data_IF_461328644905
#
_entry.id   IF_461328644905
#
_cell.length_a   1.000
_cell.length_b   1.000
_cell.length_c   1.000
_cell.angle_alpha   90.00
_cell.angle_beta   90.00
_cell.angle_gamma   90.00
#
_symmetry.space_group_name_H-M   'P 1'
#
loop_
_entity.id
_entity.type
_entity.pdbx_description
1 polymer ?
#
# COMPACT_ATOMS: atom_id res chain seq x y z
N UNK A 1 3.61 -21.70 2.38
CA UNK A 1 1.99 -22.22 3.30
C UNK A 1 1.71 -23.10 3.04
N UNK A 2 1.03 -24.03 3.76
CA UNK A 2 0.44 -25.72 3.95
C UNK A 2 -0.75 -25.28 2.86
N UNK A 3 -0.42 -26.81 2.33
CA UNK A 3 -2.02 -26.80 1.56
C UNK A 3 -3.28 -26.36 2.39
N UNK A 4 -3.10 -26.81 3.12
CA UNK A 4 -4.35 -26.43 3.92
C UNK A 4 -4.55 -24.90 3.90
N UNK A 5 -3.48 -23.92 4.05
CA UNK A 5 -3.92 -22.56 4.68
C UNK A 5 -4.14 -22.24 2.99
N UNK A 6 -3.37 -22.70 1.65
CA UNK A 6 -3.94 -22.26 0.43
C UNK A 6 -5.27 -22.45 0.46
N UNK A 7 -5.91 -23.80 0.56
CA UNK A 7 -7.44 -23.80 0.84
C UNK A 7 -8.00 -23.11 1.63
N UNK A 8 -7.93 -22.58 2.54
CA UNK A 8 -8.74 -21.76 3.83
C UNK A 8 -8.34 -20.31 2.74
N UNK A 9 -7.32 -20.02 2.22
CA UNK A 9 -7.31 -18.83 1.82
C UNK A 9 -8.23 -18.70 0.36
N UNK A 10 -8.10 -19.61 -0.49
CA UNK A 10 -9.15 -19.89 -1.60
C UNK A 10 -10.36 -19.47 -1.69
N UNK A 11 -11.00 -20.62 -0.04
CA UNK A 11 -12.37 -20.39 0.15
C UNK A 11 -12.81 -19.40 0.59
N UNK A 12 -11.80 -18.15 1.46
CA UNK A 12 -12.28 -17.26 2.17
C UNK A 12 -12.24 -15.94 1.08
N UNK A 13 -11.46 -16.34 -0.13
CA UNK A 13 -11.57 -15.36 -1.41
C UNK A 13 -12.63 -15.58 -1.78
N UNK A 14 -13.71 -16.76 -2.19
CA UNK A 14 -14.78 -16.82 -2.88
C UNK A 14 -15.66 -16.55 -2.47
N UNK A 15 -15.62 -16.84 -0.76
CA UNK A 15 -17.17 -16.08 0.04
C UNK A 15 -16.74 -15.13 -0.28
N UNK A 16 -16.14 -13.93 -0.11
CA UNK A 16 -15.73 -12.55 0.03
C UNK A 16 -16.15 -12.29 -1.41
N UNK A 17 -15.78 -12.68 -2.37
CA UNK A 17 -16.64 -12.48 -3.49
C UNK A 17 -17.87 -12.81 -4.42
N UNK A 18 -18.05 -13.94 -3.45
CA UNK A 18 -19.40 -14.12 -3.56
C UNK A 18 -20.87 -13.69 -2.72
N UNK A 19 -20.13 -12.99 -1.69
CA UNK A 19 -20.94 -11.85 -0.61
C UNK A 19 -20.66 -10.87 -1.53
N UNK A 20 -19.72 -9.71 -2.06
CA UNK A 20 -19.41 -8.96 -3.26
C UNK A 20 -20.99 -9.02 -4.30
N UNK A 21 -20.84 -10.05 -5.09
CA UNK A 21 -21.88 -10.07 -5.94
C UNK A 21 -22.89 -10.28 -5.48
N UNK A 22 -23.49 -11.14 -4.30
CA UNK A 22 -24.96 -11.20 -4.01
C UNK A 22 -24.87 -9.49 -3.66
N UNK A 23 -23.96 -8.80 -3.15
CA UNK A 23 -24.54 -7.24 -2.91
C UNK A 23 -25.10 -6.41 -3.68
N UNK A 24 -24.89 -7.08 -4.78
CA UNK A 24 -25.42 -6.47 -5.71
C UNK A 24 -26.99 -6.85 -6.48
N UNK A 25 -27.26 -7.82 -6.09
CA UNK A 25 -28.61 -8.34 -5.93
C UNK A 25 -29.97 -7.61 -5.72
N UNK A 26 -30.17 -6.92 -6.31
CA UNK A 26 -31.68 -5.70 -5.89
C UNK A 26 -31.13 -4.27 -5.84
N UNK A 27 -30.32 -4.14 -6.29
CA UNK A 27 -29.51 -2.54 -6.25
C UNK A 27 -31.06 -2.09 -7.37
N UNK A 28 -31.72 -1.41 -6.93
CA UNK A 28 -32.51 -0.69 -7.82
C UNK A 28 -31.72 0.33 -9.04
N UNK A 29 -30.96 0.18 -9.89
CA UNK A 29 -30.34 0.99 -11.08
C UNK A 29 -31.29 2.51 -11.20
N UNK A 30 -32.48 2.38 -11.22
CA UNK A 30 -33.24 3.38 -11.06
C UNK A 30 -33.09 4.59 -10.07
N UNK A 31 -32.75 4.22 -8.99
CA UNK A 31 -32.99 5.09 -7.50
C UNK A 31 -31.17 5.55 -7.32
N UNK A 32 -30.28 4.99 -8.59
CA UNK A 32 -28.85 5.43 -8.81
C UNK A 32 -28.73 7.42 -8.41
N UNK A 33 -27.73 7.40 -7.84
CA UNK A 33 -27.38 9.08 -8.09
C UNK A 33 -27.08 9.48 -9.67
N UNK A 34 -27.64 10.74 -10.15
CA UNK A 34 -26.93 10.74 -11.57
C UNK A 34 -25.25 10.77 -11.44
N UNK A 35 -24.58 10.91 -12.14
CA UNK A 35 -23.19 11.14 -12.46
C UNK A 35 -23.20 12.82 -12.56
N UNK A 36 -22.26 12.88 -12.17
CA UNK A 36 -22.20 14.69 -12.30
C UNK A 36 -20.71 14.34 -13.27
N UNK A 37 -20.54 16.19 -14.12
CA UNK A 37 -19.41 16.19 -14.94
C UNK A 37 -18.68 16.83 -14.30
N UNK A 38 -17.04 16.94 -14.51
CA UNK A 38 -15.75 17.33 -13.44
C UNK A 38 -15.83 18.77 -13.99
N UNK A 39 -15.64 19.49 -13.05
CA UNK A 39 -15.02 20.79 -12.41
C UNK A 39 -14.70 22.08 -13.43
N UNK A 40 -13.77 20.83 -14.28
CA UNK A 40 -12.75 21.78 -15.31
C UNK A 40 -12.53 21.12 -17.17
N UNK A 41 -13.36 19.87 -16.81
CA UNK A 41 -13.18 19.15 -17.82
C UNK A 41 -14.59 18.76 -18.71
N UNK A 42 -15.65 18.95 -17.93
CA UNK A 42 -16.98 18.66 -18.34
C UNK A 42 -17.08 17.15 -18.45
N UNK A 43 -16.12 16.41 -18.72
CA UNK A 43 -16.37 14.45 -18.23
C UNK A 43 -17.24 14.33 -17.82
N UNK A 44 -17.55 12.83 -16.92
CA UNK A 44 -18.26 11.93 -16.42
C UNK A 44 -17.76 12.09 -15.29
N UNK A 45 -17.70 11.85 -14.21
CA UNK A 45 -16.97 12.07 -12.78
C UNK A 45 -17.72 11.11 -11.67
N UNK A 46 -16.90 10.09 -11.21
CA UNK A 46 -16.99 9.11 -9.86
C UNK A 46 -18.07 9.85 -9.02
N UNK A 47 -18.74 11.14 -9.06
CA UNK A 47 -19.41 11.38 -7.65
C UNK A 47 -20.65 11.72 -8.03
N UNK A 48 -21.74 11.87 -7.46
CA UNK A 48 -22.97 12.69 -7.87
C UNK A 48 -22.81 14.41 -7.84
N UNK A 49 -24.08 15.44 -8.12
CA UNK A 49 -23.52 16.79 -7.83
C UNK A 49 -23.61 16.42 -6.20
N UNK A 50 -22.45 17.58 -5.39
CA UNK A 50 -22.94 17.78 -4.65
C UNK A 50 -23.02 19.05 -4.34
N UNK A 51 -24.39 19.06 -3.32
CA UNK A 51 -25.61 19.76 -2.73
C UNK A 51 -24.51 21.06 -1.88
N UNK A 52 -24.31 22.04 -1.96
CA UNK A 52 -23.64 22.77 -0.79
C UNK A 52 -22.05 22.63 -0.14
N UNK A 53 -21.76 22.11 -1.21
CA UNK A 53 -19.81 22.25 -1.03
C UNK A 53 -19.25 23.23 -1.01
N UNK A 54 -18.65 23.73 -0.34
CA UNK A 54 -17.66 24.44 -0.49
C UNK A 54 -16.56 24.03 -0.78
N UNK A 55 -16.37 24.09 -2.36
CA UNK A 55 -15.43 23.93 -3.61
C UNK A 55 -14.18 24.63 -3.45
N UNK A 56 -14.42 25.84 -2.51
CA UNK A 56 -13.04 26.31 -2.26
C UNK A 56 -12.29 25.70 -1.20
N UNK A 57 -12.66 25.35 -0.13
CA UNK A 57 -12.41 24.75 1.05
C UNK A 57 -11.56 23.10 0.30
N UNK A 58 -12.75 22.73 -0.84
CA UNK A 58 -12.30 21.02 -1.33
C UNK A 58 -10.92 21.58 -2.26
N UNK A 59 -10.91 22.09 -2.96
CA UNK A 59 -9.57 22.69 -3.58
C UNK A 59 -8.47 23.33 -2.94
N UNK A 60 -8.59 23.59 -1.90
CA UNK A 60 -7.70 24.26 -0.87
C UNK A 60 -7.01 23.05 0.14
N UNK A 61 -7.71 22.44 0.22
CA UNK A 61 -7.36 20.99 1.52
C UNK A 61 -6.94 19.81 0.05
N UNK A 62 -7.08 19.63 -1.15
CA UNK A 62 -6.57 19.22 -1.86
C UNK A 62 -5.04 19.26 -2.28
N UNK A 63 -5.20 20.77 -2.53
CA UNK A 63 -3.75 21.52 -2.95
C UNK A 63 -2.89 21.84 -1.94
N UNK A 64 -3.35 22.02 -0.61
CA UNK A 64 -2.88 21.67 0.66
C UNK A 64 -1.90 20.14 0.97
N UNK A 65 -2.77 19.29 0.58
CA UNK A 65 -2.04 17.97 0.99
C UNK A 65 -1.17 17.90 0.11
N UNK A 66 -1.58 18.03 -1.34
CA UNK A 66 -0.16 17.53 -2.22
C UNK A 66 1.04 18.16 -2.18
N UNK A 67 0.97 19.47 -1.54
CA UNK A 67 2.42 20.54 -1.74
C UNK A 67 3.00 19.78 0.14
N UNK A 68 2.02 19.72 0.62
CA UNK A 68 2.90 18.75 1.80
C UNK A 68 2.85 17.61 1.54
N UNK A 69 2.98 17.02 0.73
CA UNK A 69 3.50 15.23 0.54
C UNK A 69 4.51 15.38 -0.57
N UNK A 70 4.57 16.92 -1.77
CA UNK A 70 5.59 16.68 -2.27
C UNK A 70 6.71 17.03 -1.42
N UNK A 71 6.91 17.50 -0.20
CA UNK A 71 7.60 18.24 0.67
C UNK A 71 8.19 16.78 1.25
N UNK A 72 7.28 16.36 2.24
CA UNK A 72 7.22 15.17 2.61
C UNK A 72 8.07 14.17 2.20
N UNK A 73 7.79 13.57 0.91
CA UNK A 73 8.45 12.96 -0.05
C UNK A 73 10.08 13.08 -0.55
N UNK A 74 9.89 14.44 -1.16
CA UNK A 74 10.96 14.92 -1.11
C UNK A 74 12.20 14.66 -0.40
N UNK A 75 11.95 15.56 1.53
CA UNK A 75 12.51 15.16 2.56
C UNK A 75 12.69 13.55 3.11
N UNK A 76 11.94 12.50 3.00
CA UNK A 76 12.28 11.23 2.91
C UNK A 76 12.78 10.72 1.91
N UNK A 77 12.72 10.96 0.87
CA UNK A 77 13.96 10.36 -0.20
C UNK A 77 15.46 11.15 -0.05
N UNK A 78 15.82 12.42 0.73
CA UNK A 78 16.68 12.93 0.82
C UNK A 78 17.52 12.05 1.96
N UNK A 79 16.50 11.65 3.03
CA UNK A 79 16.37 11.17 4.69
C UNK A 79 17.07 9.71 4.03
N UNK A 80 16.83 8.86 3.33
CA UNK A 80 17.19 7.88 2.65
C UNK A 80 18.19 7.32 1.70
N UNK A 81 18.84 8.63 1.55
CA UNK A 81 20.09 8.49 0.67
C UNK A 81 21.73 9.10 1.23
N UNK A 82 21.66 8.95 3.16
CA UNK A 82 22.81 8.87 3.54
C UNK A 82 24.26 7.41 3.31
N UNK A 83 24.62 8.26 3.80
CA UNK A 83 26.24 7.00 3.35
C UNK A 83 26.00 6.39 4.68
N UNK A 84 26.01 4.74 4.89
CA UNK A 84 25.04 4.09 5.93
C UNK A 84 26.55 3.63 6.65
N UNK A 85 27.65 3.60 5.63
CA UNK A 85 29.20 3.10 6.41
C UNK A 85 29.54 4.31 7.04
N UNK A 86 29.23 5.31 7.16
CA UNK A 86 29.27 6.74 7.74
C UNK A 86 27.96 6.74 9.18
N UNK A 87 27.14 6.83 8.60
CA UNK A 87 25.96 7.25 9.52
C UNK A 87 25.12 5.95 9.97
N UNK A 88 25.78 4.90 10.66
CA UNK A 88 25.18 3.24 10.34
C UNK A 88 24.62 4.00 11.60
N UNK A 89 24.34 4.67 12.86
CA UNK A 89 23.22 5.18 13.73
C UNK A 89 21.94 5.52 13.14
N UNK A 90 21.76 6.25 11.92
CA UNK A 90 20.34 6.08 11.71
C UNK A 90 19.81 5.13 10.83
N UNK A 91 20.38 3.84 10.74
CA UNK A 91 19.47 2.59 9.84
C UNK A 91 18.68 2.16 10.98
N UNK A 92 17.51 1.79 10.33
CA UNK A 92 16.77 0.85 11.41
C UNK A 92 16.34 -0.45 10.19
N UNK A 93 15.82 -1.49 10.95
CA UNK A 93 15.50 -2.99 10.43
C UNK A 93 14.71 -3.13 10.81
N UNK A 94 13.88 -4.61 10.02
CA UNK A 94 12.97 -5.12 10.08
C UNK A 94 13.35 -6.33 10.04
N UNK A 95 12.01 -7.06 10.82
CA UNK A 95 12.69 -9.02 10.88
C UNK A 95 12.26 -9.44 9.97
N UNK A 96 13.17 -9.94 9.43
CA UNK A 96 12.10 -11.08 7.70
C UNK A 96 11.62 -12.33 8.37
N UNK A 97 11.27 -13.44 7.40
CA UNK A 97 10.39 -14.67 8.27
C UNK A 97 11.85 -15.66 8.73
N UNK A 98 13.03 -15.47 8.19
CA UNK A 98 14.06 -16.23 8.84
C UNK A 98 14.88 -15.63 9.54
N UNK A 99 14.42 -14.64 10.09
CA UNK A 99 14.63 -13.83 11.34
C UNK A 99 16.17 -12.94 10.95
N UNK A 100 16.34 -12.59 9.98
CA UNK A 100 17.51 -11.62 9.24
C UNK A 100 17.28 -10.41 9.62
N UNK A 101 18.09 -9.86 9.76
CA UNK A 101 17.74 -8.11 9.89
C UNK A 101 18.01 -7.39 8.65
N UNK A 102 17.23 -6.89 7.94
CA UNK A 102 16.79 -6.16 6.87
C UNK A 102 16.45 -4.55 6.58
N UNK A 103 17.70 -4.02 6.77
CA UNK A 103 17.86 -2.58 6.43
C UNK A 103 16.15 -1.52 6.22
N UNK A 104 15.51 -1.08 6.67
CA UNK A 104 14.58 -0.16 5.84
C UNK A 104 14.49 0.71 4.75
N UNK A 105 16.21 0.94 4.72
CA UNK A 105 16.04 2.07 3.27
C UNK A 105 15.32 1.87 1.68
N UNK A 106 15.45 0.78 1.31
CA UNK A 106 14.78 0.46 0.61
C UNK A 106 12.88 0.72 0.56
N UNK A 107 12.31 -0.02 1.66
CA UNK A 107 10.67 -0.02 2.07
C UNK A 107 11.00 2.11 2.39
N UNK A 108 11.18 2.71 2.99
CA UNK A 108 11.45 3.89 3.15
C UNK A 108 11.34 4.51 2.05
N UNK A 109 12.38 4.20 0.62
CA UNK A 109 12.16 4.63 -0.54
C UNK A 109 10.63 4.56 -1.31
N UNK A 110 10.35 3.49 -1.23
CA UNK A 110 8.91 3.02 -1.50
C UNK A 110 7.92 4.22 -0.54
N UNK A 111 8.32 4.30 0.32
CA UNK A 111 7.12 4.94 0.90
C UNK A 111 7.94 6.51 1.06
N UNK A 112 8.72 6.95 0.49
CA UNK A 112 8.65 8.51 -0.29
C UNK A 112 8.48 8.60 -1.80
N UNK A 113 8.46 7.45 -2.59
CA UNK A 113 7.48 7.41 -3.85
C UNK A 113 5.78 7.23 -3.67
N UNK A 114 5.21 6.77 -2.67
CA UNK A 114 4.23 6.76 -2.42
C UNK A 114 3.42 8.43 -1.82
N UNK A 115 4.35 8.87 -1.16
CA UNK A 115 4.43 10.35 -1.26
C UNK A 115 4.30 10.91 -2.16
N UNK A 116 5.11 11.50 -2.74
CA UNK A 116 5.22 11.63 -4.71
C UNK A 116 4.02 11.42 -5.54
N UNK A 117 3.95 9.87 -5.32
CA UNK A 117 2.56 9.82 -5.91
C UNK A 117 1.08 10.00 -5.70
N UNK A 118 1.18 10.55 -4.46
CA UNK A 118 -0.16 10.61 -3.89
C UNK A 118 -0.40 12.14 -3.74
N UNK A 119 0.42 12.91 -3.93
CA UNK A 119 0.30 14.33 -4.33
C UNK A 119 0.47 14.47 -5.87
N UNK A 120 0.71 13.76 -6.48
CA UNK A 120 0.60 13.20 -8.48
C UNK A 120 -0.91 13.03 -8.36
N UNK A 121 -1.90 11.98 -7.49
CA UNK A 121 -3.16 11.43 -7.58
C UNK A 121 -3.92 12.96 -7.27
N UNK A 122 -3.41 13.51 -6.25
CA UNK A 122 -4.16 15.17 -5.19
C UNK A 122 -3.75 16.10 -6.83
N UNK A 123 -3.21 16.07 -7.46
CA UNK A 123 -2.78 17.29 -8.27
C UNK A 123 -3.79 17.20 -9.74
N UNK A 124 -3.89 15.87 -9.88
CA UNK A 124 -4.65 15.52 -11.21
C UNK A 124 -6.41 15.42 -10.69
N UNK A 125 -6.66 14.57 -9.42
CA UNK A 125 -8.14 14.77 -8.64
C UNK A 125 -8.61 16.89 -8.92
N UNK A 126 -7.45 17.72 -8.49
CA UNK A 126 -7.81 18.99 -8.89
C UNK A 126 -8.16 19.55 -9.79
N UNK A 127 -7.31 18.78 -11.19
CA UNK A 127 -7.40 19.63 -12.67
C UNK A 127 -8.54 18.31 -13.68
N UNK A 128 -8.74 17.71 -12.95
CA UNK A 128 -9.77 16.72 -13.79
C UNK A 128 -11.02 15.81 -13.03
N UNK A 129 -11.16 16.25 -12.22
CA UNK A 129 -11.96 15.32 -10.67
C UNK A 129 -11.38 13.70 -11.08
N UNK A 130 -11.91 13.44 -9.92
CA UNK A 130 -12.30 11.65 -10.11
C UNK A 130 -12.99 10.72 -10.75
N UNK A 131 -12.33 10.45 -11.36
CA UNK A 131 -13.12 9.90 -13.15
C UNK A 131 -12.37 8.42 -13.62
N UNK A 132 -12.39 8.64 -15.03
CA UNK A 132 -12.31 7.18 -15.37
C UNK A 132 -10.80 7.50 -16.03
N UNK A 133 -10.27 8.98 -16.29
CA UNK A 133 -9.38 9.81 -16.67
C UNK A 133 -8.59 9.76 -15.46
N UNK A 134 -8.89 10.26 -14.59
CA UNK A 134 -8.27 10.12 -13.35
C UNK A 134 -7.74 8.68 -12.78
N UNK A 135 -8.51 7.67 -13.02
CA UNK A 135 -7.89 6.68 -12.76
C UNK A 135 -6.75 5.83 -12.75
N UNK A 136 -6.22 6.56 -14.29
CA UNK A 136 -4.90 5.82 -14.48
C UNK A 136 -4.13 6.28 -13.83
N UNK A 137 -3.65 7.62 -13.07
CA UNK A 137 -3.00 7.98 -11.77
C UNK A 137 -3.35 7.14 -10.53
N UNK A 138 -4.91 7.05 -10.63
CA UNK A 138 -5.42 6.36 -9.27
C UNK A 138 -4.71 4.79 -9.28
N UNK A 139 -4.40 4.06 -9.82
CA UNK A 139 -4.10 2.59 -10.27
C UNK A 139 -2.75 2.57 -9.86
N UNK A 140 -1.84 3.67 -10.34
CA UNK A 140 -0.63 3.75 -10.06
C UNK A 140 0.11 3.72 -8.48
N UNK A 141 -1.32 4.70 -8.20
CA UNK A 141 -1.16 5.22 -7.00
C UNK A 141 -1.57 4.03 -6.16
N UNK A 142 -2.52 2.88 -6.31
CA UNK A 142 -2.40 1.44 -5.59
C UNK A 142 -1.56 0.95 -5.94
N UNK A 143 -0.85 0.55 -6.89
CA UNK A 143 0.06 -0.01 -7.23
C UNK A 143 1.12 0.13 -6.83
N UNK A 144 1.55 1.57 -5.77
CA UNK A 144 2.41 1.69 -5.08
C UNK A 144 2.36 1.37 -3.81
N UNK A 145 1.17 1.84 -3.36
CA UNK A 145 0.57 0.81 -1.99
C UNK A 145 0.77 -1.14 -1.90
N UNK A 146 0.73 -1.67 -3.07
CA UNK A 146 0.90 -3.09 -3.35
C UNK A 146 2.23 -3.59 -2.77
N UNK A 147 3.44 -2.57 -3.75
CA UNK A 147 4.85 -2.43 -3.67
C UNK A 147 4.92 -2.59 -1.77
N UNK A 148 4.59 -1.23 -1.18
CA UNK A 148 4.97 -1.36 0.10
C UNK A 148 4.15 -2.89 0.80
N UNK A 149 3.14 -3.17 0.47
CA UNK A 149 2.23 -4.11 1.00
C UNK A 149 3.32 -5.54 1.09
N UNK A 150 4.02 -5.77 -0.75
CA UNK A 150 4.68 -6.64 -0.70
C UNK A 150 5.81 -6.75 -0.11
N UNK A 151 6.70 -5.51 -0.17
CA UNK A 151 7.80 -5.41 0.99
C UNK A 151 7.35 -5.29 1.95
N UNK A 152 6.55 -4.91 2.97
CA UNK A 152 5.61 -5.43 4.36
C UNK A 152 5.89 -7.21 4.39
N UNK A 153 5.37 -7.68 3.63
CA UNK A 153 5.11 -9.07 3.49
C UNK A 153 6.74 -9.72 3.43
N UNK A 154 7.31 -9.31 2.70
CA UNK A 154 8.81 -10.04 2.48
C UNK A 154 9.71 -9.69 3.35
N UNK A 155 9.56 -8.89 4.43
CA UNK A 155 10.29 -8.65 5.40
C UNK A 155 11.40 -7.17 5.50
N UNK A 156 10.47 -6.32 4.10
CA UNK A 156 11.20 -5.10 4.17
C UNK A 156 12.12 -4.67 2.39
N UNK A 157 12.12 -6.12 1.66
CA UNK A 157 12.62 -6.14 0.63
C UNK A 157 11.74 -6.77 -0.67
N UNK A 158 11.73 -6.76 -1.41
CA UNK A 158 11.35 -7.40 -2.36
C UNK A 158 12.34 -8.17 -3.48
N UNK A 159 12.47 -9.29 -3.10
CA UNK A 159 13.59 -10.43 -3.80
C UNK A 159 12.77 -11.22 -4.66
N UNK A 160 11.48 -11.12 -5.64
CA UNK A 160 11.22 -11.93 -6.42
C UNK A 160 10.67 -10.96 -7.92
N UNK A 161 11.23 -11.12 -8.79
CA UNK A 161 11.44 -10.62 -10.03
C UNK A 161 9.51 -10.85 -10.57
N UNK A 162 9.20 -11.86 -9.77
CA UNK A 162 7.37 -12.54 -10.43
C UNK A 162 6.64 -11.35 -10.06
N UNK A 163 7.03 -10.33 -8.59
CA UNK A 163 5.99 -9.25 -7.98
C UNK A 163 6.08 -8.05 -9.45
N UNK A 164 7.23 -8.07 -10.05
CA UNK A 164 6.87 -7.06 -11.10
C UNK A 164 5.58 -7.60 -11.96
N UNK A 165 5.08 -8.81 -12.58
CA UNK A 165 4.72 -9.66 -13.27
C UNK A 165 3.48 -8.96 -12.86
N UNK A 166 3.30 -9.57 -11.72
CA UNK A 166 2.42 -9.64 -10.89
C UNK A 166 1.47 -7.87 -11.06
N UNK A 167 2.43 -7.54 -10.40
CA UNK A 167 1.78 -5.49 -10.79
C UNK A 167 1.40 -4.94 -11.93
N UNK A 168 2.23 -5.89 -13.06
CA UNK A 168 1.72 -5.23 -14.65
C UNK A 168 0.32 -5.69 -14.40
N UNK A 169 0.21 -7.27 -14.63
CA UNK A 169 -1.16 -7.81 -15.05
C UNK A 169 -2.43 -6.88 -13.72
N UNK A 170 -2.04 -6.29 -12.20
CA UNK A 170 -2.77 -5.37 -11.69
C UNK A 170 -2.79 -4.46 -12.27
N UNK A 171 -2.06 -3.68 -13.18
CA UNK A 171 -2.61 -2.39 -13.37
C UNK A 171 -3.03 -2.49 -14.94
N UNK A 172 -2.57 -3.39 -15.71
CA UNK A 172 -3.73 -3.79 -16.56
C UNK A 172 -5.23 -4.07 -16.50
N UNK A 173 -5.42 -5.27 -15.56
CA UNK A 173 -6.49 -5.60 -15.24
C UNK A 173 -7.41 -4.11 -14.38
N UNK A 174 -6.66 -3.62 -13.57
CA UNK A 174 -7.85 -2.79 -13.14
C UNK A 174 -7.70 -1.51 -13.38
N UNK A 175 -6.89 -1.07 -14.47
CA UNK A 175 -7.17 -0.07 -15.46
C UNK A 175 -8.62 -0.33 -16.58
N UNK A 176 -8.32 -1.96 -16.93
CA UNK A 176 -9.41 -2.28 -18.02
C UNK A 176 -10.42 -1.67 -17.11
N UNK A 177 -10.35 -2.71 -16.00
CA UNK A 177 -11.95 -3.12 -15.62
C UNK A 177 -12.40 -1.47 -15.55
N UNK A 178 -12.23 -0.40 -14.92
CA UNK A 178 -12.21 0.78 -14.48
C UNK A 178 -12.65 1.78 -16.15
N UNK A 179 -12.01 1.31 -16.94
CA UNK A 179 -12.75 2.25 -18.29
C UNK A 179 -13.91 1.18 -18.67
N UNK A 180 -14.11 -0.25 -19.01
CA UNK A 180 -15.06 -1.00 -19.57
C UNK A 180 -16.28 -0.97 -18.80
N UNK A 181 -16.06 -0.63 -17.27
CA UNK A 181 -17.09 -1.00 -16.30
C UNK A 181 -17.92 0.49 -16.33
N UNK A 182 -19.72 0.47 -16.47
CA UNK A 182 -20.35 1.93 -16.49
C UNK A 182 -20.05 1.92 -15.09
N UNK A 183 -20.73 3.14 -14.85
CA UNK A 183 -21.46 4.18 -14.38
C UNK A 183 -22.89 3.47 -13.22
N UNK A 184 -22.57 3.28 -11.66
CA UNK A 184 -21.55 3.22 -10.92
C UNK A 184 -20.71 2.12 -10.55
N UNK A 185 -20.61 1.07 -11.31
CA UNK A 185 -19.46 0.11 -11.15
C UNK A 185 -18.20 -0.02 -11.73
N UNK A 186 -17.91 1.23 -12.28
CA UNK A 186 -16.43 1.73 -12.41
C UNK A 186 -15.96 2.12 -10.90
N UNK A 187 -16.70 3.17 -10.83
CA UNK A 187 -16.73 3.60 -9.18
C UNK A 187 -16.45 2.74 -7.99
N UNK A 188 -17.22 1.82 -8.01
CA UNK A 188 -17.50 0.58 -6.94
C UNK A 188 -16.05 0.19 -7.23
N UNK A 189 -15.81 -0.44 -8.14
CA UNK A 189 -14.56 -1.54 -8.71
C UNK A 189 -13.46 -0.50 -7.68
N UNK A 190 -13.05 0.74 -8.33
CA UNK A 190 -12.38 1.27 -8.35
C UNK A 190 -12.06 2.04 -6.36
N UNK A 191 -13.36 2.14 -5.73
CA UNK A 191 -12.96 2.17 -4.15
C UNK A 191 -12.95 0.76 -3.41
N UNK A 192 -13.36 -0.36 -4.09
CA UNK A 192 -12.94 -1.45 -3.78
C UNK A 192 -11.47 -1.99 -3.86
N UNK A 193 -10.98 -1.86 -4.36
CA UNK A 193 -9.43 -1.85 -5.30
C UNK A 193 -8.87 -0.93 -3.38
N UNK A 194 -8.68 0.01 -3.76
CA UNK A 194 -8.31 1.00 -2.34
C UNK A 194 -8.45 0.29 -1.24
N UNK A 195 -9.73 0.35 -0.83
CA UNK A 195 -10.16 -0.62 0.44
C UNK A 195 -9.71 -1.49 1.01
N UNK A 196 -9.19 -2.45 0.09
CA UNK A 196 -9.06 -3.29 0.06
C UNK A 196 -7.09 -3.10 0.57
N UNK A 197 -6.42 -2.66 -0.29
CA UNK A 197 -5.48 -2.09 -0.24
C UNK A 197 -4.99 -1.37 1.35
N UNK A 198 -5.69 -0.69 1.58
CA UNK A 198 -5.91 0.27 3.30
C UNK A 198 -5.34 -0.75 4.17
N UNK A 199 -6.79 -1.34 4.64
CA UNK A 199 -7.16 -2.32 5.21
C UNK A 199 -5.91 -3.20 5.14
N UNK A 200 -5.58 -4.29 4.21
CA UNK A 200 -4.33 -5.22 4.39
C UNK A 200 -2.91 -4.25 4.30
N UNK A 201 -2.30 -3.16 4.03
CA UNK A 201 -1.49 -2.39 4.35
C UNK A 201 -1.63 -2.06 6.13
N UNK A 202 -2.66 -1.64 6.73
CA UNK A 202 -2.25 -1.63 8.21
C UNK A 202 -2.45 -2.89 9.07
N UNK A 203 -2.93 -3.92 8.38
CA UNK A 203 -3.28 -5.14 8.63
C UNK A 203 -1.30 -5.92 8.50
N UNK A 204 -0.37 -5.52 7.51
CA UNK A 204 0.75 -5.92 7.45
C UNK A 204 1.66 -5.33 8.13
N UNK A 205 1.70 -3.88 8.66
CA UNK A 205 2.18 -3.04 9.55
C UNK A 205 1.98 -3.44 10.89
N UNK A 206 0.99 -3.87 11.66
CA UNK A 206 0.77 -4.21 12.59
C UNK A 206 1.74 -5.73 12.82
N UNK A 207 1.67 -6.95 11.90
CA UNK A 207 2.01 -8.04 12.03
C UNK A 207 3.63 -7.88 12.09
N UNK A 208 4.25 -7.10 11.24
CA UNK A 208 5.59 -6.70 11.56
C UNK A 208 6.12 -6.45 12.36
N UNK A 209 5.55 -4.93 13.13
CA UNK A 209 5.47 -4.46 14.16
C UNK A 209 5.42 -5.12 15.50
N UNK A 210 4.54 -5.88 15.77
CA UNK A 210 4.51 -6.90 16.34
C UNK A 210 6.12 -8.11 16.74
N UNK A 211 5.97 -8.86 15.51
CA UNK A 211 7.21 -9.75 14.66
C UNK A 211 8.70 -9.03 15.42
N UNK A 212 8.41 -7.92 14.84
CA UNK A 212 10.11 -7.34 14.98
C UNK A 212 10.20 -6.85 16.94
N UNK A 213 9.09 -6.40 17.27
CA UNK A 213 9.16 -6.27 18.90
C UNK A 213 9.21 -7.27 19.40
N UNK A 214 8.84 -8.29 19.38
CA UNK A 214 8.58 -10.10 20.03
C UNK A 214 10.07 -9.83 19.99
N UNK A 215 11.14 -10.04 19.26
CA UNK A 215 12.26 -10.61 18.88
C UNK A 215 13.67 -9.78 19.43
N UNK A 216 13.26 -8.83 19.30
CA UNK A 216 13.80 -7.70 19.67
C UNK A 216 13.30 -6.81 21.23
N UNK A 217 12.55 -7.04 21.61
CA UNK A 217 12.02 -6.55 22.74
C UNK A 217 11.66 -5.06 22.46
N UNK A 218 11.27 -3.77 22.93
CA UNK A 218 11.45 -2.49 23.31
C UNK A 218 13.10 -2.23 23.17
N UNK A 219 13.96 -3.04 23.21
CA UNK A 219 15.45 -2.39 23.33
C UNK A 219 15.79 -1.04 22.23
N UNK A 220 16.11 -0.24 22.89
CA UNK A 220 16.21 0.58 22.39
C UNK A 220 17.28 0.66 21.31
N UNK A 221 17.02 1.51 20.36
CA UNK A 221 18.04 1.61 19.32
C UNK A 221 19.48 0.74 19.31
N UNK A 222 19.76 1.09 20.61
CA UNK A 222 21.27 1.15 21.15
C UNK A 222 21.63 -0.58 20.70
N UNK A 223 20.67 -1.25 21.22
CA UNK A 223 21.60 -2.96 21.02
C UNK A 223 21.47 -3.36 19.37
N UNK A 224 20.98 -3.14 18.66
CA UNK A 224 20.93 -3.25 17.12
C UNK A 224 22.02 -2.99 16.53
N UNK A 225 22.72 -2.21 16.94
CA UNK A 225 24.06 -1.91 16.64
C UNK A 225 25.68 -2.87 17.59
N UNK A 226 25.26 -3.81 17.70
CA UNK A 226 25.93 -4.85 18.52
C UNK A 226 27.38 -5.64 17.16
N UNK A 227 28.21 -4.52 16.93
CA UNK A 227 28.71 -5.02 16.00
C UNK A 227 29.58 -6.96 16.20
N UNK A 228 29.67 -6.90 17.54
CA UNK A 228 30.74 -7.80 17.98
C UNK A 228 29.73 -8.86 18.85
N UNK A 229 28.90 -8.71 18.45
CA UNK A 229 27.44 -10.26 18.62
C UNK A 229 27.81 -11.02 17.72
N UNK A 230 28.30 -12.40 18.03
CA UNK A 230 28.54 -13.66 17.56
C UNK A 230 27.29 -14.18 16.27
N UNK A 231 27.25 -14.06 15.06
CA UNK A 231 26.26 -14.57 14.52
C UNK A 231 26.02 -16.16 15.59
N UNK A 232 24.57 -15.93 15.65
CA UNK A 232 23.98 -17.54 16.20
C UNK A 232 24.27 -18.53 15.17
N UNK A 233 25.56 -19.09 14.78
CA UNK A 233 26.00 -20.31 14.22
C UNK A 233 24.62 -21.67 14.89
N UNK A 234 23.75 -21.84 14.34
CA UNK A 234 23.01 -22.96 13.98
C UNK A 234 23.53 -24.20 13.69
N UNK A 235 24.66 -24.21 13.80
CA UNK A 235 25.58 -25.62 13.48
C UNK A 235 27.04 -25.57 15.35
N UNK A 236 26.53 -26.13 16.01
CA UNK A 236 27.23 -26.76 17.05
C UNK A 236 26.47 -27.28 18.13
N UNK A 237 25.83 -28.67 17.99
CA UNK A 237 25.13 -29.51 18.74
C UNK A 237 26.11 -29.51 20.21
N UNK A 238 25.34 -29.87 21.18
CA UNK A 238 25.49 -30.81 22.20
C UNK A 238 24.83 -30.78 23.69
N UNK A 239 23.87 -31.14 23.36
CA UNK A 239 23.56 -31.25 25.53
C UNK A 239 23.77 -32.81 25.16
N UNK A 240 25.23 -33.13 26.15
CA UNK A 240 25.07 -34.15 26.06
C UNK A 240 24.97 -34.84 27.92
N UNK A 241 24.37 -35.78 28.02
CA UNK A 241 23.90 -36.52 29.27
C UNK A 241 24.53 -36.21 30.55
N UNK A 242 24.25 -36.17 31.61
CA UNK A 242 24.37 -36.85 33.32
C UNK A 242 24.42 -35.37 34.12
N UNK A 243 23.86 -35.17 35.00
CA UNK A 243 23.38 -36.10 36.32
C UNK A 243 22.22 -36.37 36.69
#
# INVERSE_FOLDING_TARGET
MSQAGIIIANITVLVALGILTLSLVGVNELKLPPQANGTHTGYPVWHPPLSNSDEQVNAATIIYSAVLMIIGGALAYKWTNFDTKTNSKLLTYFVDRELNKVPTIEFDRYLASYCLITSLTGIVYYLIDVGKIWATVGVLHNANEIIIMVSLHQGGRITSNSVLAWLLFYVLFAGALSIYLEWPFDALWFKVQGLCSDFALVIQFTRIYFNTSKEYGHESHQRLFDPERPRRDNTSGENAVAY
#
